data_IF_283642972709
#
_entry.id   IF_283642972709
#
_cell.length_a   1.000
_cell.length_b   1.000
_cell.length_c   1.000
_cell.angle_alpha   90.00
_cell.angle_beta   90.00
_cell.angle_gamma   90.00
#
_symmetry.space_group_name_H-M   'P 1'
#
loop_
_entity.id
_entity.type
_entity.pdbx_description
1 polymer ?
#
# COMPACT_ATOMS: atom_id res chain seq x y z
N UNK A 1 -9.51 1.87 -57.84
CA UNK A 1 -9.63 2.78 -56.42
C UNK A 1 -9.28 2.00 -55.74
N UNK A 2 -8.15 2.20 -54.90
CA UNK A 2 -7.68 1.53 -54.42
C UNK A 2 -8.25 1.74 -52.16
N UNK A 3 -8.62 0.06 -52.31
CA UNK A 3 -9.05 -0.30 -50.86
C UNK A 3 -8.04 0.26 -49.61
N UNK A 4 -6.69 0.15 -49.86
CA UNK A 4 -5.90 0.89 -48.86
C UNK A 4 -6.15 2.24 -48.60
N UNK A 5 -6.77 3.39 -49.47
CA UNK A 5 -7.19 4.76 -49.17
C UNK A 5 -8.80 4.80 -48.44
N UNK A 6 -9.19 3.71 -48.51
CA UNK A 6 -10.71 3.70 -47.87
C UNK A 6 -10.09 3.05 -46.10
N UNK A 7 -9.39 2.27 -45.93
CA UNK A 7 -8.82 2.13 -44.70
C UNK A 7 -8.28 3.28 -43.95
N UNK A 8 -7.74 3.69 -44.75
CA UNK A 8 -6.71 5.28 -44.40
C UNK A 8 -8.22 6.37 -43.75
N UNK A 9 -9.17 6.22 -44.49
CA UNK A 9 -10.12 7.65 -44.25
C UNK A 9 -10.70 6.65 -42.88
N UNK A 10 -11.10 5.68 -42.79
CA UNK A 10 -12.16 5.26 -42.15
C UNK A 10 -11.22 4.82 -40.29
N UNK A 11 -9.82 4.73 -40.58
CA UNK A 11 -8.96 4.80 -39.71
C UNK A 11 -8.38 6.28 -39.30
N UNK A 12 -8.44 6.99 -39.97
CA UNK A 12 -8.39 8.55 -39.38
C UNK A 12 -9.80 9.14 -39.04
N UNK A 13 -11.12 8.61 -39.43
CA UNK A 13 -12.45 9.07 -38.79
C UNK A 13 -12.46 8.43 -37.16
N UNK A 14 -12.20 7.24 -37.07
CA UNK A 14 -11.96 6.77 -35.30
C UNK A 14 -11.06 7.57 -34.89
N UNK A 15 -10.14 8.44 -34.83
CA UNK A 15 -9.15 9.17 -34.54
C UNK A 15 -10.04 10.34 -34.02
N UNK A 16 -11.07 11.03 -34.44
CA UNK A 16 -11.35 12.33 -34.03
C UNK A 16 -12.82 12.26 -33.53
N UNK A 17 -13.19 10.93 -32.68
CA UNK A 17 -14.21 11.12 -31.96
C UNK A 17 -13.61 11.01 -30.08
N UNK A 18 -12.63 11.55 -29.98
CA UNK A 18 -12.07 11.63 -28.51
C UNK A 18 -11.92 13.53 -28.48
N UNK A 19 -12.82 14.26 -27.67
CA UNK A 19 -12.67 15.24 -27.20
C UNK A 19 -14.37 15.96 -27.50
N UNK A 20 -15.16 15.43 -26.74
CA UNK A 20 -16.56 16.23 -26.49
C UNK A 20 -15.58 16.05 -24.89
N UNK A 21 -15.58 17.01 -24.26
CA UNK A 21 -14.80 17.83 -22.94
C UNK A 21 -16.08 17.78 -21.85
N UNK A 22 -16.61 16.45 -21.82
CA UNK A 22 -17.15 16.27 -20.22
C UNK A 22 -16.40 15.77 -19.36
N UNK A 23 -16.30 16.13 -18.58
CA UNK A 23 -15.62 15.10 -17.45
C UNK A 23 -16.32 13.69 -16.89
N UNK A 24 -15.28 12.95 -16.90
CA UNK A 24 -15.69 11.37 -16.64
C UNK A 24 -16.41 11.68 -15.31
N UNK A 25 -18.16 10.49 -15.67
CA UNK A 25 -17.90 10.91 -13.91
C UNK A 25 -17.23 9.73 -13.62
N UNK A 26 -17.36 10.07 -11.90
CA UNK A 26 -16.21 8.65 -11.01
C UNK A 26 -17.43 8.87 -9.50
N UNK A 27 -17.44 7.87 -9.56
CA UNK A 27 -18.54 7.19 -8.01
C UNK A 27 -17.16 6.57 -7.22
N UNK A 28 -17.62 6.81 -5.64
CA UNK A 28 -16.23 5.60 -5.17
C UNK A 28 -16.22 4.00 -5.58
N UNK A 29 -16.88 3.15 -6.28
CA UNK A 29 -16.59 2.22 -7.12
C UNK A 29 -15.95 1.74 -7.67
N UNK A 30 -16.39 3.10 -8.64
CA UNK A 30 -15.44 3.07 -9.57
C UNK A 30 -13.95 3.50 -9.64
N UNK A 31 -13.53 4.18 -8.67
CA UNK A 31 -12.43 4.76 -8.12
C UNK A 31 -11.48 3.66 -7.52
N UNK A 32 -12.25 2.78 -6.29
CA UNK A 32 -11.82 1.79 -5.60
C UNK A 32 -11.28 0.22 -7.14
N UNK A 33 -11.79 0.77 -8.15
CA UNK A 33 -11.79 -0.56 -8.78
C UNK A 33 -10.56 -0.20 -9.73
N UNK A 34 -10.15 1.19 -9.99
CA UNK A 34 -9.79 1.82 -10.78
C UNK A 34 -8.31 1.63 -9.87
N UNK A 35 -8.10 1.69 -8.61
CA UNK A 35 -7.14 1.73 -7.73
C UNK A 35 -6.26 0.10 -7.48
N UNK A 36 -7.38 -0.54 -7.57
CA UNK A 36 -7.14 -1.92 -7.26
C UNK A 36 -6.52 -2.86 -8.80
N UNK A 37 -6.65 -2.16 -9.87
CA UNK A 37 -6.36 -2.47 -10.89
C UNK A 37 -4.94 -1.68 -10.99
N UNK A 38 -4.74 -0.71 -10.84
CA UNK A 38 -3.49 0.39 -11.34
C UNK A 38 -2.45 0.65 -10.24
N UNK A 39 -2.79 0.68 -8.88
CA UNK A 39 -1.47 1.21 -7.51
C UNK A 39 -1.17 0.25 -7.94
N UNK A 40 0.32 1.33 -7.33
CA UNK A 40 1.50 0.96 -7.74
C UNK A 40 2.37 -0.21 -6.42
N UNK A 41 1.51 0.20 -5.20
CA UNK A 41 1.82 -0.44 -4.15
C UNK A 41 1.07 -1.89 -4.50
N UNK A 42 -0.11 -2.67 -4.74
CA UNK A 42 -1.00 -3.17 -5.31
C UNK A 42 0.09 -4.12 -6.74
N UNK A 43 0.52 -3.32 -7.22
CA UNK A 43 0.92 -4.11 -8.65
C UNK A 43 2.46 -4.36 -8.16
N UNK A 44 3.49 -3.79 -7.25
CA UNK A 44 4.49 -4.50 -6.43
C UNK A 44 4.45 -5.99 -5.37
N UNK A 45 2.93 -5.43 -4.46
CA UNK A 45 2.81 -6.86 -3.85
C UNK A 45 2.59 -8.27 -4.26
N UNK A 46 1.56 -7.62 -5.81
CA UNK A 46 1.38 -8.61 -6.81
C UNK A 46 2.46 -9.39 -7.22
N UNK A 47 3.81 -8.72 -7.78
CA UNK A 47 4.82 -9.34 -8.20
C UNK A 47 5.51 -10.12 -6.74
N UNK A 48 5.59 -9.53 -5.63
CA UNK A 48 6.58 -10.15 -5.30
C UNK A 48 5.54 -11.79 -4.54
N UNK A 49 4.46 -11.57 -4.92
CA UNK A 49 3.84 -12.86 -4.40
C UNK A 49 3.86 -13.60 -5.62
N UNK A 50 4.04 -13.39 -6.76
CA UNK A 50 4.43 -14.11 -7.97
C UNK A 50 6.12 -14.50 -7.78
N UNK A 51 7.02 -13.90 -7.20
CA UNK A 51 8.17 -14.70 -6.61
C UNK A 51 8.19 -15.68 -5.74
N UNK A 52 7.29 -15.18 -4.61
CA UNK A 52 6.79 -16.37 -3.82
C UNK A 52 6.52 -17.79 -4.06
N UNK A 53 5.37 -18.08 -5.25
CA UNK A 53 5.25 -19.13 -6.06
C UNK A 53 6.13 -19.23 -6.38
N UNK A 54 6.95 -18.59 -7.68
CA UNK A 54 8.21 -19.40 -8.25
C UNK A 54 8.57 -20.01 -7.46
N UNK A 55 9.51 -19.76 -6.31
CA UNK A 55 9.90 -19.87 -5.15
C UNK A 55 9.63 -21.24 -4.76
N UNK A 56 8.28 -21.29 -4.32
CA UNK A 56 7.34 -22.54 -4.29
C UNK A 56 7.57 -23.82 -4.97
N UNK A 57 8.21 -24.43 -5.22
CA UNK A 57 8.80 -25.86 -5.30
C UNK A 57 9.74 -26.44 -5.13
N UNK A 58 9.63 -28.09 -5.36
CA UNK A 58 10.89 -28.73 -4.83
C UNK A 58 12.11 -28.87 -5.49
N UNK A 59 12.23 -28.09 -6.50
CA UNK A 59 13.60 -27.59 -6.89
C UNK A 59 14.25 -26.77 -5.96
N UNK A 60 13.97 -25.60 -5.50
CA UNK A 60 14.34 -24.43 -4.65
C UNK A 60 14.35 -25.33 -3.25
N UNK A 61 13.55 -26.19 -2.82
CA UNK A 61 13.53 -26.83 -1.25
C UNK A 61 14.71 -28.06 -1.74
N UNK A 62 15.50 -28.49 -2.89
CA UNK A 62 16.54 -28.97 -2.90
C UNK A 62 16.47 -30.42 -3.52
N UNK A 63 15.09 -31.06 -3.58
CA UNK A 63 14.80 -32.18 -3.90
C UNK A 63 14.98 -33.15 -5.21
N UNK A 64 15.63 -32.18 -6.03
CA UNK A 64 15.84 -32.61 -7.42
C UNK A 64 17.72 -32.37 -7.43
N UNK A 65 18.56 -33.23 -8.39
CA UNK A 65 19.80 -33.38 -8.73
C UNK A 65 19.98 -31.85 -8.96
N UNK A 66 21.60 -31.25 -8.92
CA UNK A 66 22.11 -30.43 -9.90
C UNK A 66 22.88 -31.30 -10.80
N UNK A 67 23.01 -30.35 -12.07
CA UNK A 67 24.39 -30.70 -12.91
C UNK A 67 24.93 -29.63 -13.12
N UNK A 68 26.16 -29.73 -12.81
CA UNK A 68 27.54 -28.59 -13.00
C UNK A 68 28.35 -28.67 -14.11
N UNK A 69 28.66 -27.84 -15.09
CA UNK A 69 29.83 -28.02 -16.06
C UNK A 69 30.51 -26.80 -15.05
N UNK A 70 32.38 -27.47 -15.30
CA UNK A 70 33.10 -26.28 -14.46
C UNK A 70 34.16 -26.37 -15.70
N UNK A 71 35.06 -25.70 -15.73
CA UNK A 71 36.61 -25.64 -16.56
C UNK A 71 37.43 -24.81 -15.72
N UNK A 72 39.00 -25.52 -14.91
CA UNK A 72 39.61 -24.75 -14.67
C UNK A 72 40.99 -24.74 -15.45
N UNK A 73 42.10 -23.70 -15.59
CA UNK A 73 42.91 -23.42 -16.22
C UNK A 73 44.12 -23.40 -15.21
N UNK A 74 44.81 -24.26 -14.53
CA UNK A 74 45.68 -23.88 -13.09
C UNK A 74 47.31 -23.38 -13.87
N UNK A 75 47.37 -22.84 -13.94
CA UNK A 75 49.37 -22.43 -14.84
C UNK A 75 49.81 -22.20 -12.62
N UNK A 76 51.30 -22.95 -12.66
CA UNK A 76 51.75 -23.15 -11.56
C UNK A 76 53.37 -22.84 -12.02
N UNK A 77 54.11 -22.18 -11.68
CA UNK A 77 55.51 -21.54 -11.92
C UNK A 77 56.42 -21.44 -10.63
N UNK A 78 57.26 -22.52 -11.09
CA UNK A 78 58.24 -22.67 -9.18
C UNK A 78 59.91 -22.07 -9.63
N UNK A 79 60.10 -21.19 -8.80
CA UNK A 79 61.16 -20.25 -9.23
C UNK A 79 62.07 -20.85 -9.23
N UNK A 80 62.01 -21.94 -7.91
CA UNK A 80 63.86 -22.70 -6.93
C UNK A 80 63.66 -23.91 -8.36
N UNK A 81 63.21 -24.20 -9.27
CA UNK A 81 63.16 -25.63 -10.04
C UNK A 81 63.12 -25.03 -11.54
N UNK A 82 62.77 -24.21 -11.42
CA UNK A 82 62.28 -23.48 -13.11
C UNK A 82 61.65 -24.11 -13.46
N UNK A 83 60.79 -24.62 -12.78
CA UNK A 83 59.56 -25.60 -13.64
C UNK A 83 58.35 -24.43 -13.86
N UNK A 84 57.50 -25.25 -14.76
CA UNK A 84 56.05 -24.56 -15.21
C UNK A 84 55.27 -26.07 -15.63
N UNK A 85 54.30 -25.99 -14.78
CA UNK A 85 52.96 -26.94 -14.79
C UNK A 85 51.80 -25.89 -15.39
N UNK A 86 51.32 -26.68 -16.12
CA UNK A 86 49.49 -25.99 -16.30
C UNK A 86 48.88 -27.37 -16.29
N UNK A 87 47.80 -27.43 -15.65
CA UNK A 87 46.56 -28.15 -15.65
C UNK A 87 45.46 -27.47 -16.15
N UNK A 88 44.98 -28.44 -17.21
CA UNK A 88 43.47 -28.09 -17.72
C UNK A 88 42.53 -28.72 -17.32
N UNK A 89 41.34 -28.57 -16.62
CA UNK A 89 40.22 -29.87 -16.23
C UNK A 89 38.92 -29.57 -16.60
N UNK A 90 38.03 -30.16 -17.15
CA UNK A 90 36.96 -29.61 -17.39
C UNK A 90 36.24 -30.96 -17.10
N UNK A 91 34.92 -30.70 -16.06
CA UNK A 91 34.07 -31.32 -15.29
C UNK A 91 32.79 -31.68 -15.65
N UNK A 92 31.70 -32.66 -15.92
CA UNK A 92 30.47 -32.52 -15.62
C UNK A 92 29.97 -33.55 -14.33
N UNK A 93 29.20 -32.98 -13.55
CA UNK A 93 28.87 -33.50 -12.29
C UNK A 93 27.30 -33.13 -11.82
N UNK A 94 27.14 -34.03 -11.62
CA UNK A 94 26.24 -34.33 -10.51
C UNK A 94 25.91 -34.53 -9.31
N UNK A 95 25.16 -33.65 -8.84
CA UNK A 95 25.09 -33.71 -7.28
C UNK A 95 23.47 -34.43 -6.54
N UNK A 96 23.43 -34.94 -6.03
CA UNK A 96 21.99 -34.82 -5.71
C UNK A 96 22.00 -36.05 -4.01
N UNK A 97 21.10 -34.73 -3.35
CA UNK A 97 20.78 -35.28 -1.72
C UNK A 97 19.81 -36.45 -1.79
N UNK A 98 20.38 -37.05 -1.66
CA UNK A 98 19.12 -38.18 -1.24
C UNK A 98 18.33 -38.30 -0.28
N UNK A 99 19.46 -37.99 0.97
CA UNK A 99 18.39 -37.54 2.47
C UNK A 99 19.50 -36.62 3.58
N UNK A 100 18.93 -35.78 4.25
CA UNK A 100 19.37 -34.49 4.90
C UNK A 100 18.68 -34.56 5.74
N UNK A 101 17.87 -35.58 6.42
CA UNK A 101 17.61 -35.36 8.19
C UNK A 101 15.88 -35.04 8.10
N UNK A 102 15.20 -35.07 6.81
CA UNK A 102 13.64 -34.11 6.16
C UNK A 102 14.13 -32.79 6.21
N UNK A 103 15.36 -31.86 5.92
CA UNK A 103 15.26 -30.63 5.74
C UNK A 103 14.56 -30.36 4.48
N UNK A 104 14.97 -30.91 3.57
CA UNK A 104 14.08 -30.81 1.86
C UNK A 104 12.98 -30.39 1.99
N UNK A 105 12.09 -31.43 3.10
CA UNK A 105 10.49 -31.69 3.09
C UNK A 105 10.33 -30.09 4.09
N UNK A 106 10.98 -30.17 5.18
CA UNK A 106 10.73 -29.24 5.91
C UNK A 106 10.87 -27.54 5.42
N UNK A 107 11.98 -27.45 4.55
CA UNK A 107 12.09 -26.70 3.18
C UNK A 107 10.80 -25.86 2.64
N UNK A 108 10.25 -27.00 1.90
CA UNK A 108 9.01 -26.84 1.21
C UNK A 108 8.09 -26.58 1.93
N UNK A 109 7.72 -27.08 3.07
CA UNK A 109 6.76 -26.47 4.27
C UNK A 109 7.62 -24.99 4.08
N UNK A 110 8.09 -24.72 4.50
CA UNK A 110 8.66 -23.47 5.06
C UNK A 110 8.13 -22.56 3.57
N UNK A 111 8.14 -22.90 2.14
CA UNK A 111 8.26 -22.36 1.23
C UNK A 111 7.09 -22.09 1.11
N UNK A 112 5.87 -22.80 1.42
CA UNK A 112 4.85 -22.93 1.32
C UNK A 112 4.37 -21.58 2.32
N UNK A 113 4.26 -22.03 3.55
CA UNK A 113 4.49 -20.90 4.62
C UNK A 113 4.57 -19.34 3.91
N UNK A 114 5.87 -19.27 3.37
CA UNK A 114 6.25 -18.09 2.88
C UNK A 114 5.35 -17.46 1.95
N UNK A 115 4.73 -18.26 0.77
CA UNK A 115 4.05 -17.92 -0.23
C UNK A 115 2.40 -16.91 0.95
N UNK A 116 2.18 -18.43 1.51
CA UNK A 116 1.18 -17.60 2.34
C UNK A 116 0.64 -16.38 3.13
N UNK A 117 1.92 -16.02 3.46
CA UNK A 117 2.51 -14.93 4.72
C UNK A 117 2.76 -13.66 3.38
N UNK A 118 3.24 -13.93 2.09
CA UNK A 118 3.36 -12.99 1.26
C UNK A 118 2.29 -12.85 0.22
N UNK A 119 0.87 -13.53 0.61
CA UNK A 119 -0.33 -13.16 -0.40
C UNK A 119 -1.11 -12.88 1.09
N UNK A 120 -0.98 -13.21 2.48
CA UNK A 120 -1.70 -12.29 3.69
C UNK A 120 -0.84 -10.70 3.68
N UNK A 121 0.32 -10.53 3.01
CA UNK A 121 0.50 -8.97 3.09
C UNK A 121 0.06 -8.52 2.30
N UNK A 122 -0.07 -9.41 0.68
CA UNK A 122 -0.95 -8.64 -0.17
C UNK A 122 -2.17 -8.41 0.53
N UNK A 123 -2.98 -9.02 1.06
CA UNK A 123 -4.14 -8.89 1.03
C UNK A 123 -4.41 -7.44 2.20
N UNK A 124 -3.10 -7.46 3.34
CA UNK A 124 -3.07 -6.14 4.07
C UNK A 124 -2.87 -5.02 3.17
N UNK A 125 -2.26 -4.81 2.30
CA UNK A 125 -1.91 -4.13 0.85
C UNK A 125 -3.50 -3.57 0.56
N UNK A 126 -4.22 -4.24 -0.03
CA UNK A 126 -5.33 -4.40 -0.56
C UNK A 126 -6.47 -3.41 0.59
N UNK A 127 -6.54 -4.18 1.81
CA UNK A 127 -7.37 -3.48 3.01
C UNK A 127 -6.92 -2.01 2.79
N UNK A 128 -5.25 -2.14 3.12
CA UNK A 128 -5.05 -0.38 3.15
C UNK A 128 -5.68 0.57 2.33
N UNK A 129 -5.33 -0.22 0.60
CA UNK A 129 -5.42 1.07 -0.58
C UNK A 129 -6.87 0.97 -0.57
N UNK A 130 -8.04 0.03 -0.04
CA UNK A 130 -8.94 0.68 -0.13
C UNK A 130 -9.47 1.90 0.68
N UNK A 131 -8.98 1.34 1.99
CA UNK A 131 -9.43 2.13 3.14
C UNK A 131 -8.88 3.88 2.23
N UNK A 132 -7.46 4.05 2.21
CA UNK A 132 -7.21 5.01 1.65
C UNK A 132 -7.73 5.98 0.73
N UNK A 133 -8.05 4.91 0.17
CA UNK A 133 -8.88 5.05 -1.62
C UNK A 133 -10.29 6.82 -1.23
N UNK A 134 -11.14 5.26 -0.36
CA UNK A 134 -12.32 5.83 0.63
C UNK A 134 -11.96 7.39 0.64
N UNK A 135 -10.85 7.35 2.29
CA UNK A 135 -10.65 8.76 2.66
C UNK A 135 -10.14 9.90 1.67
N UNK A 136 -9.44 9.73 0.77
CA UNK A 136 -9.03 10.43 -0.09
C UNK A 136 -10.35 11.14 -1.55
N UNK A 137 -10.74 10.10 -1.58
CA UNK A 137 -12.54 10.14 -2.35
C UNK A 137 -13.42 11.72 -1.65
N UNK A 138 -13.50 10.82 -0.59
CA UNK A 138 -14.35 11.71 0.30
C UNK A 138 -13.83 13.23 0.94
N UNK A 139 -12.52 12.94 0.56
CA UNK A 139 -11.65 14.77 0.82
C UNK A 139 -11.72 15.03 -0.03
N UNK A 140 -11.96 14.59 -1.18
CA UNK A 140 -12.17 15.86 -2.77
C UNK A 140 -13.45 16.22 -2.31
N UNK A 141 -14.55 15.62 -2.17
CA UNK A 141 -16.23 15.73 -1.43
C UNK A 141 -15.75 17.33 -0.38
N UNK A 142 -15.24 16.92 0.29
CA UNK A 142 -14.98 17.58 1.67
C UNK A 142 -14.54 18.79 0.88
N UNK A 143 -13.24 18.74 0.42
CA UNK A 143 -12.99 20.38 -0.36
C UNK A 143 -13.67 20.65 -1.40
N UNK A 144 -14.66 19.82 -2.22
CA UNK A 144 -15.82 20.62 -2.91
C UNK A 144 -16.79 21.15 -1.94
N UNK A 145 -16.87 20.56 -1.28
CA UNK A 145 -18.13 21.23 -0.25
C UNK A 145 -17.72 22.49 0.51
N UNK A 146 -16.26 22.79 0.92
CA UNK A 146 -16.16 23.54 1.37
C UNK A 146 -15.56 25.10 0.43
N UNK A 147 -15.59 24.86 -0.92
CA UNK A 147 -15.10 25.24 -1.56
C UNK A 147 -16.96 26.04 -1.93
N UNK A 148 -17.70 25.57 -2.11
CA UNK A 148 -19.18 25.84 -2.28
C UNK A 148 -19.73 27.00 -0.93
N UNK A 149 -19.43 26.47 0.43
CA UNK A 149 -19.09 27.66 1.58
C UNK A 149 -18.68 28.57 1.22
N UNK A 150 -17.07 28.67 0.85
CA UNK A 150 -16.40 29.80 0.36
C UNK A 150 -17.14 30.91 -0.54
N UNK A 151 -17.31 30.28 -1.49
CA UNK A 151 -18.01 30.92 -2.54
C UNK A 151 -19.38 31.94 -2.03
N UNK A 152 -19.92 31.21 -1.60
CA UNK A 152 -21.43 31.75 -0.54
C UNK A 152 -20.93 32.55 0.12
N UNK A 153 -20.08 32.63 0.68
CA UNK A 153 -19.24 33.56 1.73
C UNK A 153 -18.28 34.58 1.00
N UNK A 154 -18.02 34.26 -0.25
CA UNK A 154 -17.17 35.46 -1.25
C UNK A 154 -18.43 36.52 -1.73
N UNK A 155 -19.40 35.42 -2.33
CA UNK A 155 -20.54 36.69 -2.84
C UNK A 155 -21.48 37.68 -1.91
N UNK A 156 -21.62 36.85 -0.68
CA UNK A 156 -22.20 38.12 0.01
C UNK A 156 -21.40 39.29 0.20
N UNK A 157 -19.96 38.66 0.61
CA UNK A 157 -19.14 40.06 1.04
C UNK A 157 -19.17 41.01 -0.38
N UNK A 158 -18.82 40.42 -1.43
CA UNK A 158 -19.30 41.37 -2.55
C UNK A 158 -20.26 41.95 -2.71
N UNK A 159 -21.59 41.39 -2.41
CA UNK A 159 -23.20 42.12 -2.45
C UNK A 159 -22.61 43.51 -1.57
N UNK A 160 -21.92 42.82 -0.33
CA UNK A 160 -22.01 43.99 0.91
C UNK A 160 -20.86 45.07 0.51
N UNK A 161 -19.67 44.94 -0.34
CA UNK A 161 -18.92 45.97 -1.14
C UNK A 161 -19.54 46.26 -1.81
N UNK A 162 -20.42 46.00 -2.77
CA UNK A 162 -20.93 46.96 -3.55
C UNK A 162 -22.15 47.50 -2.92
N UNK A 163 -22.97 47.56 -1.81
CA UNK A 163 -23.71 47.76 -1.37
C UNK A 163 -23.66 49.18 -0.52
N UNK A 164 -22.43 48.91 0.18
CA UNK A 164 -21.62 50.39 0.69
C UNK A 164 -20.76 51.17 -0.40
N UNK A 165 -20.65 50.78 -1.55
CA UNK A 165 -20.16 51.67 -2.28
C UNK A 165 -21.62 52.47 -3.20
N UNK A 166 -22.73 51.95 -3.39
CA UNK A 166 -24.21 52.96 -3.33
C UNK A 166 -24.16 53.57 -2.79
N UNK A 167 -24.46 52.91 -1.62
CA UNK A 167 -24.74 54.24 -0.43
C UNK A 167 -23.66 55.28 -0.30
N UNK A 168 -22.46 55.26 -0.32
CA UNK A 168 -22.05 56.18 -0.16
C UNK A 168 -21.94 57.30 -1.58
N UNK A 169 -22.34 56.35 -2.69
CA UNK A 169 -22.54 57.57 -4.09
C UNK A 169 -23.76 58.33 -3.60
N UNK A 170 -24.74 57.69 -2.46
CA UNK A 170 -25.91 58.66 -2.35
C UNK A 170 -25.79 59.68 -1.16
N UNK A 171 -24.73 59.43 -0.55
CA UNK A 171 -23.97 60.65 0.72
C UNK A 171 -24.45 59.52 2.12
N UNK A 172 -25.20 58.21 1.72
CA UNK A 172 -25.39 58.13 3.11
C UNK A 172 -23.96 56.48 3.57
N UNK A 173 -22.91 56.56 3.45
CA UNK A 173 -21.81 56.01 3.88
C UNK A 173 -20.45 56.80 3.84
N UNK A 174 -19.66 56.34 4.99
CA UNK A 174 -17.94 57.32 4.77
C UNK A 174 -17.27 56.32 3.87
N UNK A 175 -16.32 56.42 3.27
CA UNK A 175 -14.79 56.03 2.67
C UNK A 175 -14.39 54.80 3.49
N UNK A 176 -14.19 55.21 4.69
CA UNK A 176 -14.28 54.04 5.73
C UNK A 176 -14.72 52.47 5.39
N UNK A 177 -15.53 52.50 5.70
CA UNK A 177 -16.88 51.66 5.18
C UNK A 177 -16.62 50.76 4.11
N UNK A 178 -16.41 51.49 2.72
CA UNK A 178 -16.23 51.13 1.57
C UNK A 178 -15.18 50.27 1.35
N UNK A 179 -14.16 51.10 2.30
CA UNK A 179 -12.69 50.63 2.11
C UNK A 179 -12.73 49.01 3.12
N UNK A 180 -13.41 49.41 4.24
CA UNK A 180 -13.39 47.78 4.80
C UNK A 180 -14.16 46.71 3.80
N UNK A 181 -15.24 47.19 3.61
CA UNK A 181 -15.73 46.06 3.18
C UNK A 181 -15.23 45.71 1.62
N UNK A 182 -14.16 46.40 0.87
CA UNK A 182 -13.15 45.67 -0.09
C UNK A 182 -12.57 44.73 0.53
N UNK A 183 -11.69 45.07 1.52
CA UNK A 183 -11.08 44.83 2.29
C UNK A 183 -11.49 43.32 2.68
N UNK A 184 -12.46 42.94 3.02
CA UNK A 184 -13.34 41.74 3.47
C UNK A 184 -13.30 40.74 2.47
N UNK A 185 -13.98 41.56 1.34
CA UNK A 185 -14.25 40.83 -0.30
C UNK A 185 -13.17 40.45 -0.68
N UNK A 186 -12.10 41.22 -1.02
CA UNK A 186 -10.98 40.30 -1.00
C UNK A 186 -10.28 39.66 -0.51
N UNK A 187 -9.99 39.90 0.70
CA UNK A 187 -9.55 38.59 2.16
C UNK A 187 -10.87 36.89 1.63
N UNK A 188 -11.85 37.12 1.16
CA UNK A 188 -12.80 36.28 0.63
C UNK A 188 -12.83 35.65 -0.06
N UNK A 189 -12.46 36.53 -1.06
CA UNK A 189 -11.72 36.38 -2.70
C UNK A 189 -10.45 35.11 -2.67
N UNK A 190 -9.37 35.29 -1.69
CA UNK A 190 -7.84 34.90 -1.75
C UNK A 190 -8.69 33.61 -1.07
N UNK A 191 -9.56 33.82 -0.45
CA UNK A 191 -9.35 32.34 0.27
C UNK A 191 -10.43 31.34 -0.38
N UNK A 192 -11.16 31.75 -0.83
CA UNK A 192 -11.70 30.69 -1.89
C UNK A 192 -10.84 30.59 -3.54
N UNK A 193 -9.97 31.19 -3.90
CA UNK A 193 -8.90 31.04 -4.75
C UNK A 193 -8.11 29.87 -3.95
N UNK A 194 -7.76 30.31 -3.03
CA UNK A 194 -6.92 29.18 -1.82
C UNK A 194 -7.37 27.65 -2.15
N UNK A 195 -8.87 27.43 -1.68
CA UNK A 195 -9.13 26.42 -1.65
C UNK A 195 -9.63 26.21 -3.05
N UNK A 196 -10.09 26.63 -4.19
CA UNK A 196 -9.75 25.83 -5.84
C UNK A 196 -8.65 25.31 -5.78
N UNK A 197 -7.33 25.70 -5.17
CA UNK A 197 -6.02 25.39 -5.71
C UNK A 197 -6.24 23.58 -4.77
N UNK A 198 -6.43 24.08 -3.23
CA UNK A 198 -6.56 22.76 -2.49
C UNK A 198 -7.31 21.84 -3.29
N UNK A 199 -8.73 22.02 -3.57
CA UNK A 199 -9.50 20.84 -4.61
C UNK A 199 -8.70 20.21 -5.88
N UNK A 200 -7.54 20.93 -6.39
CA UNK A 200 -6.81 20.66 -7.72
C UNK A 200 -6.07 19.59 -7.20
N UNK A 201 -5.19 20.22 -5.76
CA UNK A 201 -4.83 19.18 -5.56
C UNK A 201 -4.83 17.88 -4.84
N UNK A 202 -6.46 17.78 -4.20
CA UNK A 202 -6.75 16.49 -3.65
C UNK A 202 -7.53 15.67 -4.89
N UNK A 203 -7.59 16.31 -6.21
CA UNK A 203 -7.72 15.50 -7.35
C UNK A 203 -6.30 14.61 -7.86
N UNK A 204 -5.40 15.59 -7.94
CA UNK A 204 -4.22 14.94 -8.13
C UNK A 204 -3.82 13.33 -7.16
N UNK A 205 -3.92 13.87 -6.19
CA UNK A 205 -3.37 12.82 -4.72
C UNK A 205 -4.41 11.72 -5.32
N UNK A 206 -5.54 12.02 -5.70
CA UNK A 206 -7.01 10.98 -5.67
C UNK A 206 -5.85 10.02 -7.31
N UNK A 207 -5.75 10.81 -8.20
CA UNK A 207 -5.46 10.25 -9.33
C UNK A 207 -4.30 9.33 -9.42
N UNK A 208 -3.21 10.01 -8.64
CA UNK A 208 -2.00 9.61 -8.36
C UNK A 208 -2.44 8.13 -7.77
N UNK A 209 -2.98 8.02 -6.80
CA UNK A 209 -3.67 6.62 -5.86
C UNK A 209 -4.22 5.58 -6.71
N UNK A 210 -4.68 6.15 -7.67
CA UNK A 210 -5.18 5.58 -8.89
C UNK A 210 -4.72 4.42 -9.77
N UNK A 211 -3.73 5.57 -9.78
CA UNK A 211 -2.76 5.18 -11.10
C UNK A 211 -3.00 6.02 -12.47
N UNK A 212 -3.85 6.86 -12.25
CA UNK A 212 -4.18 7.83 -13.56
C UNK A 212 -3.66 8.67 -13.35
N UNK A 213 -3.74 9.54 -14.82
CA UNK A 213 -2.68 10.85 -14.81
C UNK A 213 -3.00 11.97 -14.25
N UNK A 214 -2.27 12.49 -13.41
CA UNK A 214 -2.33 13.94 -12.54
C UNK A 214 -3.07 14.84 -13.08
N UNK A 215 -3.09 15.38 -14.37
CA UNK A 215 -3.58 16.42 -14.84
C UNK A 215 -5.58 16.20 -15.08
N UNK A 216 -5.86 14.29 -15.05
CA UNK A 216 -7.56 14.36 -15.46
C UNK A 216 -7.71 14.84 -14.41
N UNK A 217 -9.56 15.49 -14.62
CA UNK A 217 -10.36 15.65 -14.43
C UNK A 217 -11.44 15.21 -14.15
N UNK A 218 -12.73 14.63 -12.97
CA UNK A 218 -13.83 13.87 -12.34
C UNK A 218 -14.78 14.59 -12.61
N UNK A 219 -15.92 14.24 -12.88
CA UNK A 219 -17.43 14.75 -12.58
C UNK A 219 -17.24 13.49 -10.89
N UNK A 220 -17.70 14.10 -9.78
CA UNK A 220 -17.83 13.54 -9.12
C UNK A 220 -19.52 13.42 -8.63
N UNK A 221 -19.96 11.61 -8.53
CA UNK A 221 -21.41 11.31 -8.75
C UNK A 221 -22.18 11.25 -7.05
N UNK A 222 -20.92 11.15 -6.64
CA UNK A 222 -21.91 10.78 -5.09
C UNK A 222 -22.27 11.97 -4.43
N UNK A 223 -23.25 12.05 -3.49
CA UNK A 223 -23.25 12.53 -2.33
C UNK A 223 -22.33 12.79 -1.03
N UNK A 224 -22.11 14.05 -0.72
CA UNK A 224 -21.31 14.13 0.89
C UNK A 224 -22.11 13.74 2.35
N UNK A 225 -22.34 12.87 2.16
CA UNK A 225 -22.78 12.03 3.64
C UNK A 225 -22.66 11.19 4.00
N UNK A 226 -22.68 11.04 5.28
CA UNK A 226 -22.19 9.93 5.87
C UNK A 226 -23.43 8.79 6.14
N UNK A 227 -22.81 7.50 6.58
CA UNK A 227 -23.89 6.37 7.11
C UNK A 227 -23.64 6.03 8.30
N UNK A 228 -25.26 6.56 9.04
CA UNK A 228 -24.90 6.57 10.25
C UNK A 228 -25.42 4.99 11.08
N UNK A 229 -24.73 4.46 10.53
CA UNK A 229 -25.26 2.78 11.26
C UNK A 229 -24.78 2.50 12.37
N UNK A 230 -25.39 2.02 13.55
CA UNK A 230 -24.58 1.48 14.52
C UNK A 230 -23.85 0.14 14.28
N UNK A 231 -22.97 0.08 15.48
CA UNK A 231 -22.24 -1.52 15.53
C UNK A 231 -22.01 -2.08 17.15
N UNK A 232 -22.39 -2.87 16.85
CA UNK A 232 -22.25 -3.86 18.27
C UNK A 232 -20.69 -4.32 18.58
N UNK A 233 -20.06 -4.21 19.75
CA UNK A 233 -19.21 -3.86 19.86
C UNK A 233 -18.41 -5.94 20.20
N UNK A 234 -19.46 -6.29 20.88
CA UNK A 234 -19.50 -7.67 20.78
C UNK A 234 -18.89 -8.53 19.08
N UNK A 235 -19.66 -8.12 18.49
CA UNK A 235 -19.39 -8.80 16.91
C UNK A 235 -18.42 -8.03 16.10
N UNK A 236 -17.84 -6.98 16.02
CA UNK A 236 -16.40 -6.01 16.13
C UNK A 236 -15.27 -7.00 16.32
N UNK A 237 -15.71 -7.37 17.51
CA UNK A 237 -14.50 -8.35 18.21
C UNK A 237 -14.05 -9.65 17.97
N UNK A 238 -15.69 -10.29 17.16
CA UNK A 238 -15.39 -11.28 16.95
C UNK A 238 -14.97 -11.27 15.87
N UNK A 239 -15.37 -10.09 14.73
CA UNK A 239 -14.86 -9.93 13.08
C UNK A 239 -13.63 -10.08 13.34
N UNK A 240 -13.09 -9.00 14.19
CA UNK A 240 -11.66 -8.20 14.03
C UNK A 240 -10.45 -9.69 14.45
N UNK A 241 -10.87 -10.84 15.58
CA UNK A 241 -10.27 -11.57 15.93
C UNK A 241 -10.14 -13.31 14.70
N UNK A 242 -11.52 -13.15 14.02
CA UNK A 242 -11.85 -14.42 13.28
C UNK A 242 -10.98 -13.77 11.22
N UNK A 243 -10.60 -12.43 11.36
CA UNK A 243 -10.57 -11.95 10.25
C UNK A 243 -9.56 -11.33 9.97
N UNK A 244 -9.09 -10.25 10.95
CA UNK A 244 -7.66 -9.58 10.88
C UNK A 244 -6.58 -9.87 10.43
N UNK A 245 -6.52 -9.62 8.70
CA UNK A 245 -5.45 -10.14 8.14
C UNK A 245 -3.99 -9.96 8.63
N UNK A 246 -3.98 -9.04 9.43
CA UNK A 246 -2.27 -9.27 10.43
C UNK A 246 -2.20 -9.67 11.18
N UNK A 247 -3.26 -10.44 12.12
CA UNK A 247 -3.32 -11.22 12.93
C UNK A 247 -3.21 -12.37 12.26
N UNK A 248 -3.70 -12.93 11.07
CA UNK A 248 -3.43 -13.70 10.33
C UNK A 248 -2.13 -13.99 10.06
N UNK A 249 -1.37 -13.38 9.80
CA UNK A 249 -0.34 -13.12 8.96
C UNK A 249 0.56 -13.59 10.37
N UNK A 250 0.63 -12.99 11.78
CA UNK A 250 1.37 -13.18 12.50
C UNK A 250 1.29 -14.96 13.04
N UNK A 251 -0.22 -15.39 12.87
CA UNK A 251 -0.47 -16.70 12.80
C UNK A 251 1.07 -17.62 11.96
N UNK A 252 0.76 -17.40 10.87
CA UNK A 252 1.55 -18.17 9.83
C UNK A 252 3.22 -17.21 9.80
N UNK A 253 3.75 -16.26 10.46
CA UNK A 253 4.42 -16.20 10.94
C UNK A 253 5.48 -17.10 11.95
N UNK A 254 4.46 -17.58 13.03
CA UNK A 254 4.85 -18.48 13.98
C UNK A 254 5.09 -19.69 13.37
N UNK A 255 4.48 -20.25 12.56
CA UNK A 255 4.41 -21.69 11.45
C UNK A 255 6.25 -21.57 10.97
N UNK A 256 6.60 -19.84 10.26
CA UNK A 256 7.76 -20.44 9.59
C UNK A 256 8.64 -20.46 10.43
N UNK A 257 8.55 -19.84 12.46
CA UNK A 257 9.25 -20.07 13.24
C UNK A 257 9.48 -22.12 13.67
N UNK A 258 8.19 -22.60 13.82
CA UNK A 258 8.17 -23.83 14.11
C UNK A 258 9.00 -24.23 12.84
N UNK A 259 9.02 -23.98 11.69
CA UNK A 259 9.66 -24.75 10.49
C UNK A 259 11.40 -24.58 10.93
N UNK A 260 11.72 -23.25 11.06
CA UNK A 260 13.19 -23.03 11.47
C UNK A 260 13.54 -24.24 13.00
N UNK A 261 13.19 -24.39 13.96
CA UNK A 261 12.78 -25.48 14.62
C UNK A 261 13.06 -26.45 14.42
N UNK A 262 12.26 -26.75 13.43
CA UNK A 262 12.05 -28.49 12.26
C UNK A 262 13.81 -28.09 11.66
N UNK A 263 14.04 -26.97 11.05
CA UNK A 263 15.41 -27.03 10.12
C UNK A 263 16.41 -27.53 11.16
N UNK A 264 16.33 -26.82 12.11
CA UNK A 264 17.66 -27.29 13.19
C UNK A 264 17.72 -28.16 13.65
N UNK A 265 16.77 -29.29 13.84
CA UNK A 265 16.54 -30.48 14.61
C UNK A 265 16.68 -31.46 13.24
N UNK A 266 16.63 -31.09 12.15
CA UNK A 266 17.42 -32.17 10.78
C UNK A 266 18.43 -32.32 10.95
N UNK A 267 19.52 -31.59 11.53
CA UNK A 267 21.02 -31.86 11.79
C UNK A 267 21.06 -32.42 12.82
N UNK A 268 20.36 -33.21 13.48
CA UNK A 268 20.39 -34.39 14.17
C UNK A 268 20.20 -35.37 13.81
N UNK A 269 20.10 -35.76 12.13
CA UNK A 269 19.77 -36.98 11.10
C UNK A 269 21.27 -36.61 10.03
N UNK A 270 21.73 -38.46 9.86
CA UNK A 270 22.58 -37.94 9.19
C UNK A 270 22.31 -37.58 7.60
N UNK A 271 23.46 -37.01 6.39
CA UNK A 271 22.57 -37.20 5.31
C UNK A 271 23.85 -38.16 4.54
N UNK A 272 22.68 -38.19 3.37
CA UNK A 272 23.39 -39.10 2.61
C UNK A 272 22.90 -38.34 0.60
N UNK A 273 24.04 -38.12 0.53
CA UNK A 273 24.36 -37.79 -1.19
C UNK A 273 24.54 -38.96 -2.23
N UNK A 274 24.70 -38.55 -3.76
CA UNK A 274 24.92 -39.48 -4.87
C UNK A 274 25.95 -38.47 -5.30
N UNK A 275 26.73 -38.49 -5.73
CA UNK A 275 27.53 -37.79 -7.02
C UNK A 275 27.93 -38.75 -7.89
N UNK A 276 27.80 -37.95 -9.48
CA UNK A 276 28.31 -38.94 -10.55
C UNK A 276 28.88 -37.75 -11.51
N UNK A 277 29.68 -38.60 -12.35
CA UNK A 277 30.52 -37.63 -13.06
C UNK A 277 31.48 -37.60 -13.90
N UNK A 278 31.64 -36.88 -15.05
CA UNK A 278 33.33 -37.48 -15.77
C UNK A 278 34.34 -36.26 -15.76
N UNK A 279 35.19 -36.36 -15.16
CA UNK A 279 36.49 -35.12 -15.32
C UNK A 279 37.44 -35.82 -16.58
N UNK A 280 37.80 -34.72 -17.46
CA UNK A 280 38.62 -34.53 -18.33
C UNK A 280 39.72 -33.84 -17.53
N UNK A 281 41.00 -33.96 -17.46
CA UNK A 281 42.32 -33.48 -17.29
C UNK A 281 43.52 -33.27 -17.85
N UNK A 282 44.00 -32.47 -18.67
CA UNK A 282 45.42 -32.34 -18.93
C UNK A 282 46.25 -31.70 -18.64
N UNK A 283 47.67 -32.31 -18.18
CA UNK A 283 48.40 -31.58 -17.48
C UNK A 283 49.62 -31.79 -18.48
N UNK A 284 50.49 -30.46 -18.33
CA UNK A 284 51.82 -30.95 -18.88
C UNK A 284 52.62 -29.77 -17.84
N UNK A 285 53.84 -30.07 -18.22
CA UNK A 285 55.51 -29.33 -17.42
C UNK A 285 56.34 -29.59 -18.45
N UNK A 286 56.88 -28.20 -18.02
CA UNK A 286 58.40 -28.24 -18.39
C UNK A 286 59.25 -27.67 -17.43
N UNK A 287 60.76 -28.14 -17.46
CA UNK A 287 61.40 -28.30 -16.23
C UNK A 287 62.90 -28.24 -16.60
N UNK A 288 63.65 -27.49 -16.97
CA UNK A 288 64.89 -27.14 -17.21
C UNK A 288 65.06 -27.32 -18.96
N UNK A 289 64.26 -26.64 -19.61
CA UNK A 289 63.94 -26.58 -21.08
C UNK A 289 63.06 -27.97 -21.49
N UNK A 290 62.84 -28.96 -20.46
CA UNK A 290 62.23 -30.30 -21.11
C UNK A 290 61.27 -30.65 -20.89
N UNK A 291 60.13 -31.10 -21.77
CA UNK A 291 59.18 -31.16 -20.89
C UNK A 291 59.20 -32.73 -20.41
N UNK A 292 58.37 -32.60 -19.00
CA UNK A 292 59.03 -33.92 -18.22
C UNK A 292 57.47 -34.29 -17.67
N UNK A 293 56.32 -33.80 -17.99
CA UNK A 293 54.52 -34.14 -17.72
C UNK A 293 53.62 -33.91 -19.14
N UNK A 294 53.05 -34.58 -19.53
CA UNK A 294 52.08 -34.38 -20.63
C UNK A 294 51.12 -35.89 -20.73
N UNK A 295 50.16 -35.41 -19.71
CA UNK A 295 49.15 -36.55 -19.76
C UNK A 295 47.94 -35.99 -19.85
N UNK A 296 46.99 -37.21 -20.39
CA UNK A 296 45.63 -36.47 -20.47
C UNK A 296 44.93 -37.66 -19.81
N UNK A 297 43.69 -37.28 -19.00
CA UNK A 297 42.66 -38.36 -18.39
C UNK A 297 41.22 -37.97 -18.53
N UNK A 298 40.80 -39.01 -18.79
CA UNK A 298 38.91 -38.77 -18.79
C UNK A 298 38.84 -39.92 -17.49
N UNK A 299 38.17 -39.13 -16.61
CA UNK A 299 37.79 -40.27 -15.16
C UNK A 299 36.22 -39.97 -14.90
N UNK A 300 35.96 -41.15 -15.63
CA UNK A 300 34.41 -41.26 -14.97
C UNK A 300 34.22 -41.57 -13.19
N UNK A 301 33.07 -41.15 -12.55
CA UNK A 301 33.09 -41.28 -11.18
C UNK A 301 31.86 -41.37 -11.16
N UNK A 302 31.35 -42.32 -9.66
CA UNK A 302 30.17 -42.13 -8.87
C UNK A 302 30.41 -42.73 -7.59
N UNK A 303 29.92 -41.72 -6.38
CA UNK A 303 29.89 -42.12 -4.92
C UNK A 303 28.69 -41.46 -3.95
N UNK A 304 28.36 -42.61 -3.29
CA UNK A 304 27.88 -42.39 -2.16
C UNK A 304 28.29 -41.74 -1.07
N UNK A 305 27.81 -40.81 -0.13
CA UNK A 305 28.62 -40.02 0.90
C UNK A 305 27.22 -40.21 1.77
N UNK A 306 27.78 -40.50 2.89
CA UNK A 306 26.95 -40.36 4.14
C UNK A 306 27.74 -39.54 5.29
N UNK A 307 27.10 -38.50 5.68
CA UNK A 307 27.92 -37.77 6.27
C UNK A 307 26.86 -37.86 7.51
N UNK A 308 27.59 -37.88 8.83
CA UNK A 308 27.10 -37.19 10.75
C UNK A 308 28.15 -36.92 11.23
N UNK A 309 27.67 -36.01 11.76
CA UNK A 309 28.38 -35.22 12.65
C UNK A 309 28.06 -36.50 14.24
N UNK A 310 28.96 -36.65 15.19
CA UNK A 310 29.00 -37.52 15.89
C UNK A 310 29.08 -36.50 16.92
N UNK A 311 30.15 -35.23 17.38
CA UNK A 311 30.09 -34.65 18.12
C UNK A 311 30.18 -33.31 17.69
N UNK A 312 29.23 -32.35 17.86
CA UNK A 312 29.47 -30.56 17.40
C UNK A 312 29.60 -29.55 18.42
N UNK A 313 30.33 -30.06 19.61
CA UNK A 313 30.77 -29.45 20.39
C UNK A 313 29.33 -28.55 21.19
N UNK A 314 28.42 -29.31 20.97
CA UNK A 314 26.54 -28.52 21.83
C UNK A 314 26.32 -27.48 20.46
N UNK A 315 26.75 -27.38 19.11
CA UNK A 315 26.15 -26.79 18.30
C UNK A 315 25.17 -26.60 17.91
N UNK A 316 24.32 -27.67 17.83
CA UNK A 316 23.22 -28.21 17.20
C UNK A 316 22.29 -28.36 18.45
N UNK A 317 22.90 -28.37 19.67
CA UNK A 317 21.80 -27.66 20.98
C UNK A 317 21.32 -27.01 21.35
N UNK A 318 22.17 -26.14 21.23
CA UNK A 318 22.40 -24.66 21.11
C UNK A 318 21.48 -23.68 20.01
N UNK A 319 21.55 -24.18 18.95
CA UNK A 319 20.83 -24.03 17.52
C UNK A 319 19.16 -24.40 17.80
N UNK A 320 18.70 -25.93 18.48
CA UNK A 320 17.52 -25.95 18.52
C UNK A 320 16.79 -25.01 19.65
N UNK A 321 17.64 -24.58 20.76
CA UNK A 321 17.24 -24.10 21.91
C UNK A 321 16.80 -22.69 21.40
N UNK A 322 17.77 -22.11 20.80
CA UNK A 322 17.00 -20.39 20.23
C UNK A 322 16.54 -20.48 19.51
N UNK A 323 16.07 -21.73 18.40
CA UNK A 323 15.01 -21.66 17.38
C UNK A 323 13.77 -21.43 18.10
N UNK A 324 13.62 -22.69 19.74
CA UNK A 324 12.69 -22.61 20.44
C UNK A 324 12.33 -21.03 21.10
N UNK A 325 13.60 -20.70 21.53
CA UNK A 325 12.90 -19.48 21.73
C UNK A 325 12.55 -18.38 21.03
N UNK A 326 13.21 -18.01 19.83
CA UNK A 326 12.21 -17.76 19.00
C UNK A 326 10.80 -18.12 18.18
N UNK A 327 10.62 -19.21 18.65
CA UNK A 327 9.47 -19.53 18.50
C UNK A 327 8.46 -19.30 19.65
N UNK A 328 8.36 -19.83 20.77
CA UNK A 328 8.15 -18.90 22.23
C UNK A 328 7.95 -17.29 21.96
N UNK A 329 9.10 -16.41 21.27
CA UNK A 329 8.79 -14.72 21.41
C UNK A 329 7.63 -14.63 19.98
N UNK A 330 7.80 -15.68 19.17
CA UNK A 330 7.18 -15.24 17.79
C UNK A 330 5.35 -15.47 18.49
N UNK A 331 4.77 -16.35 19.39
CA UNK A 331 3.89 -16.52 20.49
C UNK A 331 3.17 -15.47 21.47
N UNK A 332 4.43 -14.67 21.72
CA UNK A 332 4.50 -13.41 22.67
C UNK A 332 3.83 -12.32 21.82
N UNK A 333 4.51 -12.52 20.94
CA UNK A 333 4.30 -11.23 19.47
C UNK A 333 2.30 -11.45 18.99
N UNK A 334 2.04 -12.50 18.74
CA UNK A 334 0.89 -12.92 18.35
C UNK A 334 -0.48 -12.35 19.69
N UNK A 335 0.00 -12.39 21.26
CA UNK A 335 -0.65 -12.04 22.05
C UNK A 335 -0.31 -10.51 22.55
N UNK A 336 0.61 -10.24 21.77
CA UNK A 336 0.87 -8.67 21.89
C UNK A 336 0.08 -7.94 20.85
N UNK A 337 -0.18 -8.15 19.58
CA UNK A 337 -0.76 -7.95 18.65
C UNK A 337 -2.64 -8.26 18.93
N UNK A 338 -2.98 -9.57 19.69
CA UNK A 338 -4.27 -9.29 19.88
C UNK A 338 -4.61 -8.23 21.00
N UNK A 339 -3.55 -7.47 21.77
CA UNK A 339 -4.11 -6.99 22.97
C UNK A 339 -4.09 -5.47 22.12
N UNK A 340 -3.43 -5.42 21.08
CA UNK A 340 -3.39 -3.96 20.59
C UNK A 340 -4.08 -3.56 19.98
N UNK A 341 -4.34 -4.70 19.10
CA UNK A 341 -5.76 -4.83 17.88
C UNK A 341 -6.90 -4.91 18.75
N UNK A 342 -6.87 -5.24 20.17
CA UNK A 342 -8.28 -5.04 20.92
C UNK A 342 -8.49 -3.86 21.38
N UNK A 343 -6.66 -3.21 21.95
CA UNK A 343 -7.04 -1.97 22.69
C UNK A 343 -7.68 -0.49 21.50
N UNK A 344 -6.93 -1.31 20.04
CA UNK A 344 -7.31 -0.04 19.27
C UNK A 344 -8.74 0.10 18.30
N UNK A 345 -9.49 -1.43 18.39
CA UNK A 345 -10.96 -1.62 18.37
C UNK A 345 -11.26 -0.40 19.19
N UNK A 346 -11.40 -1.05 20.61
CA UNK A 346 -12.18 -0.17 21.65
C UNK A 346 -12.08 1.40 21.20
N UNK A 347 -10.74 1.75 21.20
CA UNK A 347 -10.74 3.11 20.44
C UNK A 347 -11.34 4.07 19.31
N UNK A 348 -11.55 3.10 18.13
CA UNK A 348 -12.12 3.62 17.27
C UNK A 348 -13.92 3.43 17.03
N UNK A 349 -14.32 2.46 18.09
CA UNK A 349 -15.62 1.63 18.49
C UNK A 349 -15.90 3.78 19.49
N UNK A 350 -15.36 4.02 20.27
CA UNK A 350 -16.01 5.04 20.82
C UNK A 350 -15.50 6.35 20.21
N UNK A 351 -14.81 6.59 19.22
CA UNK A 351 -14.19 7.65 18.48
C UNK A 351 -15.71 7.71 17.12
N UNK A 352 -16.01 6.50 16.92
CA UNK A 352 -17.45 6.09 15.70
C UNK A 352 -18.53 6.70 16.55
N UNK A 353 -18.79 6.37 18.41
CA UNK A 353 -19.81 6.34 18.56
C UNK A 353 -20.32 8.59 19.42
N UNK A 354 -19.03 8.65 19.78
CA UNK A 354 -19.08 10.45 19.88
C UNK A 354 -18.85 10.83 18.43
N UNK A 355 -18.12 10.41 17.30
CA UNK A 355 -18.44 11.38 15.48
C UNK A 355 -19.61 11.41 15.36
N UNK A 356 -20.64 10.15 15.58
CA UNK A 356 -22.27 9.77 15.67
C UNK A 356 -22.95 11.14 16.25
N UNK A 357 -22.74 11.18 17.50
CA UNK A 357 -23.36 12.32 18.31
C UNK A 357 -22.86 13.83 17.87
N UNK A 358 -21.70 13.91 17.47
CA UNK A 358 -21.34 15.51 16.83
C UNK A 358 -21.69 15.74 15.77
N UNK A 359 -21.78 14.88 14.46
CA UNK A 359 -22.67 15.26 13.60
C UNK A 359 -23.76 15.65 13.61
N UNK A 360 -24.64 15.26 14.60
CA UNK A 360 -25.90 15.30 14.93
C UNK A 360 -26.22 16.99 15.65
N UNK A 361 -25.65 17.37 16.52
CA UNK A 361 -24.84 18.63 16.88
C UNK A 361 -24.71 19.36 16.13
N UNK A 362 -23.65 19.03 14.92
CA UNK A 362 -23.36 20.38 13.57
C UNK A 362 -24.36 20.36 12.77
N UNK A 363 -25.20 19.24 13.01
CA UNK A 363 -26.69 19.73 12.04
C UNK A 363 -27.23 20.33 12.39
N UNK A 364 -27.89 20.12 13.25
CA UNK A 364 -28.31 21.28 14.48
C UNK A 364 -27.67 22.70 14.75
N UNK A 365 -26.58 22.42 14.69
CA UNK A 365 -25.85 24.13 15.08
C UNK A 365 -25.92 24.90 13.33
N UNK A 366 -25.99 23.97 12.45
CA UNK A 366 -26.32 24.23 11.07
C UNK A 366 -26.97 24.98 10.89
N UNK A 367 -28.17 24.37 10.57
CA UNK A 367 -29.47 25.17 10.98
C UNK A 367 -30.53 26.10 11.81
N UNK A 368 -29.42 25.93 12.64
CA UNK A 368 -29.59 27.83 13.35
C UNK A 368 -28.73 29.33 13.12
N UNK A 369 -27.42 28.52 12.85
CA UNK A 369 -26.23 29.64 11.76
C UNK A 369 -26.99 29.92 10.69
N UNK A 370 -27.82 28.96 9.74
CA UNK A 370 -28.42 29.18 8.47
C UNK A 370 -29.53 30.07 8.69
N UNK A 371 -30.19 30.18 9.85
CA UNK A 371 -31.41 30.83 10.08
C UNK A 371 -30.99 31.96 10.61
N UNK A 372 -29.75 32.10 11.60
CA UNK A 372 -29.15 33.43 11.66
C UNK A 372 -28.87 34.19 10.97
N UNK A 373 -28.10 34.18 9.93
CA UNK A 373 -27.40 34.32 8.58
C UNK A 373 -28.75 35.14 7.50
N UNK A 374 -29.75 34.12 7.36
CA UNK A 374 -30.86 34.83 7.00
C UNK A 374 -31.34 36.38 7.28
N UNK A 375 -31.88 36.26 9.18
CA UNK A 375 -31.95 37.27 9.48
C UNK A 375 -31.66 37.97 9.61
N UNK A 376 -30.32 38.20 9.70
CA UNK A 376 -29.48 39.27 9.73
C UNK A 376 -28.75 39.88 8.62
N UNK A 377 -29.45 39.28 7.57
CA UNK A 377 -29.01 39.58 5.86
C UNK A 377 -30.33 41.00 5.68
N UNK A 378 -31.46 40.32 6.22
CA UNK A 378 -32.55 40.93 6.63
C UNK A 378 -32.59 42.41 7.25
N UNK A 379 -32.11 42.66 8.42
CA UNK A 379 -31.86 43.37 9.25
C UNK A 379 -30.68 44.08 8.81
N UNK A 380 -29.51 43.47 8.14
CA UNK A 380 -28.64 44.91 7.56
C UNK A 380 -29.12 45.37 5.92
N UNK A 381 -29.70 44.88 5.61
CA UNK A 381 -30.18 45.98 4.64
C UNK A 381 -31.51 47.14 5.10
N UNK A 382 -31.95 46.37 5.83
CA UNK A 382 -33.35 47.55 6.68
C UNK A 382 -31.90 49.02 7.56
N UNK A 383 -31.08 48.54 8.05
CA UNK A 383 -30.25 49.49 8.81
C UNK A 383 -30.09 49.18 9.80
N UNK A 384 -31.01 47.85 10.72
CA UNK A 384 -31.36 47.93 12.10
C UNK A 384 -30.05 47.56 13.14
N UNK A 385 -29.11 46.50 12.03
CA UNK A 385 -28.03 46.03 12.55
C UNK A 385 -26.30 46.72 11.47
N UNK A 386 -25.67 46.85 11.88
CA UNK A 386 -24.46 47.35 11.23
C UNK A 386 -23.37 46.77 10.36
N UNK A 387 -22.79 46.69 9.65
CA UNK A 387 -21.87 46.05 8.81
C UNK A 387 -20.81 44.93 9.66
N UNK A 388 -20.31 45.46 10.83
CA UNK A 388 -19.74 44.21 11.78
C UNK A 388 -20.18 43.25 12.16
N UNK A 389 -21.86 43.62 12.85
CA UNK A 389 -21.84 42.71 13.20
C UNK A 389 -22.63 41.75 12.24
N UNK A 390 -23.47 41.78 11.01
CA UNK A 390 -23.27 41.14 9.84
C UNK A 390 -21.90 40.56 9.78
N UNK A 391 -21.07 40.80 9.71
CA UNK A 391 -19.64 39.76 9.27
C UNK A 391 -19.55 39.38 10.26
N UNK A 392 -20.13 39.49 11.86
CA UNK A 392 -19.69 38.29 12.53
C UNK A 392 -20.46 37.00 12.28
N UNK A 393 -21.85 37.44 11.74
CA UNK A 393 -22.92 36.12 11.73
C UNK A 393 -22.39 35.62 10.37
N UNK A 394 -21.53 36.13 9.40
CA UNK A 394 -20.96 35.45 8.43
C UNK A 394 -20.00 34.08 8.67
N UNK A 395 -18.98 35.04 9.28
CA UNK A 395 -17.88 34.06 10.27
C UNK A 395 -18.64 33.15 10.76
N UNK A 396 -19.55 32.76 11.70
CA UNK A 396 -20.28 32.10 12.50
C UNK A 396 -20.40 30.98 11.54
N UNK A 397 -21.08 31.32 10.64
CA UNK A 397 -21.98 30.30 9.52
C UNK A 397 -21.12 29.91 8.86
N UNK A 398 -19.60 30.34 8.34
CA UNK A 398 -18.87 29.44 7.82
C UNK A 398 -18.16 28.74 9.13
N UNK A 399 -17.82 29.01 10.08
CA UNK A 399 -17.12 27.82 10.99
C UNK A 399 -18.11 27.21 11.16
N UNK A 400 -19.27 26.74 11.55
CA UNK A 400 -20.30 26.04 11.86
C UNK A 400 -20.38 25.29 10.81
N UNK A 401 -20.87 26.08 9.42
CA UNK A 401 -20.82 24.61 8.14
C UNK A 401 -19.76 24.38 7.83
N UNK A 402 -18.15 24.21 8.18
CA UNK A 402 -16.83 23.44 8.21
C UNK A 402 -17.13 22.68 9.04
N UNK A 403 -16.91 22.83 10.25
CA UNK A 403 -17.28 21.97 11.45
C UNK A 403 -18.26 20.50 11.20
N UNK A 404 -19.61 21.08 10.94
CA UNK A 404 -20.64 20.33 9.82
C UNK A 404 -19.82 19.06 8.73
N UNK A 405 -19.35 19.83 7.89
CA UNK A 405 -18.66 19.27 6.58
C UNK A 405 -17.60 18.33 7.31
N UNK A 406 -16.85 18.40 8.38
CA UNK A 406 -15.48 17.95 9.21
C UNK A 406 -16.33 17.10 9.76
N UNK A 407 -17.54 17.19 10.38
CA UNK A 407 -18.19 16.46 10.95
C UNK A 407 -18.46 14.83 10.35
N UNK A 408 -18.93 14.81 8.89
CA UNK A 408 -19.41 14.17 8.16
C UNK A 408 -18.03 13.39 7.64
N UNK A 409 -17.09 14.19 7.62
CA UNK A 409 -15.62 13.04 7.32
C UNK A 409 -14.83 12.69 7.52
N UNK A 410 -15.20 13.07 9.34
CA UNK A 410 -15.09 12.19 10.47
C UNK A 410 -15.49 10.95 10.80
N UNK A 411 -16.84 11.01 10.79
CA UNK A 411 -17.62 9.78 10.58
C UNK A 411 -17.41 8.48 9.53
N UNK A 412 -17.29 9.22 8.14
CA UNK A 412 -17.29 8.14 7.19
C UNK A 412 -15.49 7.39 7.63
N UNK A 413 -14.46 8.37 7.78
CA UNK A 413 -13.35 7.62 8.60
C UNK A 413 -13.31 6.66 9.49
N UNK A 414 -13.94 7.23 10.57
CA UNK A 414 -14.12 5.90 11.68
C UNK A 414 -15.03 4.83 10.96
N UNK A 415 -15.82 4.88 10.14
CA UNK A 415 -16.64 3.81 9.45
C UNK A 415 -15.58 2.70 8.69
N UNK A 416 -14.29 3.71 7.81
CA UNK A 416 -13.32 2.98 7.38
C UNK A 416 -12.32 2.16 8.27
N UNK A 417 -12.20 2.68 9.36
CA UNK A 417 -11.08 2.30 10.06
C UNK A 417 -11.72 1.11 10.60
N UNK A 418 -13.21 1.28 11.13
CA UNK A 418 -13.81 -0.10 12.04
C UNK A 418 -13.85 -1.19 10.84
N UNK A 419 -14.13 -0.71 9.33
CA UNK A 419 -14.30 -1.84 8.77
C UNK A 419 -12.81 -3.07 8.18
N UNK A 420 -11.47 -1.50 8.06
CA UNK A 420 -10.41 -2.59 7.98
C UNK A 420 -10.28 -3.23 9.17
N UNK A 421 -9.94 -2.65 10.46
CA UNK A 421 -9.43 -3.52 11.36
C UNK A 421 -10.00 -4.65 11.75
N UNK A 422 -11.66 -4.67 11.55
CA UNK A 422 -12.63 -6.19 11.15
C UNK A 422 -12.52 -7.25 10.12
N UNK A 423 -11.53 -6.51 9.10
CA UNK A 423 -11.23 -7.37 8.12
C UNK A 423 -12.43 -7.32 7.28
N UNK A 424 -13.10 -6.17 7.09
CA UNK A 424 -14.49 -6.25 6.52
C UNK A 424 -14.08 -5.67 4.83
N UNK A 425 -12.80 -5.52 4.43
CA UNK A 425 -12.67 -4.84 3.01
C UNK A 425 -12.27 -5.71 1.72
N UNK A 426 -11.83 -7.55 2.12
CA UNK A 426 -11.64 -8.37 0.97
C UNK A 426 -12.36 -9.12 0.79
N UNK A 427 -13.82 -8.69 1.37
CA UNK A 427 -15.25 -9.18 0.96
C UNK A 427 -15.67 -8.29 -0.53
N UNK A 428 -15.47 -6.93 -0.65
CA UNK A 428 -15.31 -6.18 -1.80
C UNK A 428 -14.14 -6.40 -2.47
N UNK A 429 -13.33 -7.16 -2.48
CA UNK A 429 -12.41 -7.08 -3.64
C UNK A 429 -12.49 -8.62 -4.30
N UNK A 430 -13.69 -9.34 -4.08
CA UNK A 430 -13.84 -10.89 -4.76
C UNK A 430 -15.49 -10.94 -5.48
N UNK A 431 -15.90 -9.76 -5.22
CA UNK A 431 -17.09 -9.09 -6.29
C UNK A 431 -16.56 -8.59 -7.47
#
# INVERSE_FOLDING_TARGET
MNLRRILSYILSALLLTANAGGQDPLNLSSALEQALQNNYGLIISRADLQIAEINNNWGTAGRYPTIGFDVSDNNNYELNSSSYTNRLAAGVGLNWVLFDGFRVNVTKTKLENLKELTSGRLAVEVESTIEDIILVYYSVLLQKEQLKVLETVMNLSEDRYQYELKKQSLGGSVTYNVLQAQNVYLTDKANFLNQEMMVRNTIRNLNYMMGVEPAHTWDFTESFEADTTDYIMADLLSKMKSDNQSLKNQYTNLLLKENETSLQNSAYYPSISLGAGMDYGHSWGYSGGAQYLNNATLTPYGNVRLSFDIYSAGVRKRGVEIARINEEVAQVQIDQMEHALTNELFNLFDFHEVRLELLNVANENLGAAELNLSISEEKYRSGVINSFNYRDIQLIYLSVAYQRLQAVYNLIASKAALTRITGGFLGYASE
#
